data_IF_149729939777
#
_entry.id   IF_149729939777
#
_cell.length_a   1.000
_cell.length_b   1.000
_cell.length_c   1.000
_cell.angle_alpha   90.00
_cell.angle_beta   90.00
_cell.angle_gamma   90.00
#
_symmetry.space_group_name_H-M   'P 1'
#
loop_
_entity.id
_entity.type
_entity.pdbx_description
1 polymer ?
#
# COMPACT_ATOMS: atom_id res chain seq x y z
N UNK A 1 -12.35 -29.01 1.01
CA UNK A 1 -11.54 -28.30 0.65
C UNK A 1 -11.17 -27.10 1.54
N UNK A 2 -11.48 -26.62 2.55
CA UNK A 2 -11.10 -25.71 3.76
C UNK A 2 -9.97 -25.85 4.45
N UNK A 3 -10.10 -27.42 4.67
CA UNK A 3 -8.54 -27.93 5.33
C UNK A 3 -7.38 -27.43 5.11
N UNK A 4 -7.38 -28.04 3.83
CA UNK A 4 -5.92 -27.73 2.54
C UNK A 4 -6.44 -26.01 2.64
N UNK A 5 -6.56 -25.07 2.70
CA UNK A 5 -6.77 -23.71 2.41
C UNK A 5 -6.23 -22.96 3.74
N UNK A 6 -6.96 -23.79 4.87
CA UNK A 6 -6.23 -23.31 6.46
C UNK A 6 -5.12 -23.36 6.76
N UNK A 7 -4.89 -24.77 6.00
CA UNK A 7 -2.95 -25.17 6.37
C UNK A 7 -2.19 -24.04 5.44
N UNK A 8 -2.52 -23.73 4.52
CA UNK A 8 -1.33 -22.50 3.54
C UNK A 8 -1.38 -21.45 4.34
N UNK A 9 -2.51 -20.99 4.88
CA UNK A 9 -2.74 -19.41 5.41
C UNK A 9 -1.83 -20.00 6.65
N UNK A 10 -1.86 -21.21 7.54
CA UNK A 10 -0.90 -21.16 8.41
C UNK A 10 0.36 -21.01 8.04
N UNK A 11 1.16 -22.18 7.07
CA UNK A 11 2.16 -21.80 6.23
C UNK A 11 2.59 -20.39 5.81
N UNK A 12 1.50 -19.89 4.91
CA UNK A 12 1.99 -18.69 4.57
C UNK A 12 2.73 -17.48 5.94
N UNK A 13 1.65 -17.61 7.22
CA UNK A 13 1.76 -16.82 7.97
C UNK A 13 3.03 -16.94 9.03
N UNK A 14 3.23 -18.57 8.59
CA UNK A 14 4.70 -18.46 9.67
C UNK A 14 5.93 -18.22 8.74
N UNK A 15 5.87 -18.20 7.17
CA UNK A 15 7.19 -17.71 6.64
C UNK A 15 6.96 -16.28 6.53
N UNK A 16 6.22 -15.61 6.68
CA UNK A 16 6.02 -14.02 6.71
C UNK A 16 7.03 -13.23 6.00
N UNK A 17 7.22 -14.30 4.19
CA UNK A 17 8.03 -13.54 3.76
C UNK A 17 7.46 -11.89 3.21
N UNK A 18 8.03 -10.63 3.60
CA UNK A 18 8.12 -9.15 2.77
C UNK A 18 7.37 -9.66 1.21
N UNK A 19 6.44 -8.57 1.20
CA UNK A 19 5.94 -8.27 0.41
C UNK A 19 5.25 -9.29 -0.97
N UNK A 20 4.45 -10.16 0.24
CA UNK A 20 3.24 -11.35 -0.28
C UNK A 20 2.19 -10.71 -0.06
N UNK A 21 1.20 -11.31 -0.57
CA UNK A 21 -0.16 -11.59 -0.50
C UNK A 21 -0.85 -12.83 -0.91
N UNK A 22 -1.69 -13.11 0.04
CA UNK A 22 -2.08 -14.47 -0.12
C UNK A 22 -3.77 -13.91 0.07
N UNK A 23 -4.36 -14.63 -0.72
CA UNK A 23 -5.78 -14.58 -1.34
C UNK A 23 -6.69 -16.25 -0.81
N UNK A 24 -7.61 -16.65 -0.38
CA UNK A 24 -7.98 -17.83 0.45
C UNK A 24 -9.29 -18.14 0.64
N UNK A 25 -10.35 -18.98 0.36
CA UNK A 25 -11.51 -19.01 0.73
C UNK A 25 -11.68 -19.61 2.46
N UNK A 26 -12.03 -18.80 3.05
CA UNK A 26 -12.59 -19.73 4.61
C UNK A 26 -13.79 -19.30 5.30
N UNK A 27 -14.21 -20.31 6.04
CA UNK A 27 -15.48 -19.66 6.51
C UNK A 27 -14.64 -18.93 7.98
N UNK A 28 -15.89 -18.04 7.81
CA UNK A 28 -16.04 -17.00 9.33
C UNK A 28 -15.43 -17.69 10.63
N UNK A 29 -15.87 -19.15 10.98
CA UNK A 29 -15.10 -19.58 12.20
C UNK A 29 -13.59 -19.63 11.64
N UNK A 30 -13.51 -20.05 10.69
CA UNK A 30 -11.62 -20.41 10.60
C UNK A 30 -11.01 -18.96 10.07
N UNK A 31 -11.69 -18.08 9.74
CA UNK A 31 -11.09 -16.76 9.86
C UNK A 31 -10.66 -16.61 10.94
N UNK A 32 -11.80 -16.57 11.90
CA UNK A 32 -11.40 -16.20 13.69
C UNK A 32 -10.59 -16.87 14.10
N UNK A 33 -10.08 -18.52 14.02
CA UNK A 33 -9.14 -18.96 14.70
C UNK A 33 -7.49 -18.65 14.07
N UNK A 34 -7.82 -18.21 13.05
CA UNK A 34 -6.42 -17.95 11.63
C UNK A 34 -6.33 -16.78 12.25
N UNK A 35 -7.33 -15.45 12.70
CA UNK A 35 -6.58 -14.35 12.58
C UNK A 35 -6.38 -14.36 14.72
N UNK A 36 -6.63 -15.00 15.93
CA UNK A 36 -6.21 -15.52 17.04
C UNK A 36 -5.17 -16.00 16.38
N UNK A 37 -4.67 -17.17 16.08
CA UNK A 37 -3.16 -17.32 15.79
C UNK A 37 -2.46 -16.85 14.88
N UNK A 38 -2.81 -15.59 14.48
CA UNK A 38 -1.81 -14.24 13.95
C UNK A 38 -1.92 -13.47 15.20
N UNK A 39 -2.68 -13.50 15.92
CA UNK A 39 -2.38 -12.66 16.89
C UNK A 39 -1.62 -13.09 18.15
N UNK A 40 -1.20 -14.24 18.25
CA UNK A 40 -0.50 -15.01 18.57
C UNK A 40 0.69 -15.42 18.45
N UNK A 41 1.23 -15.16 17.10
CA UNK A 41 2.40 -14.96 16.41
C UNK A 41 2.92 -13.41 17.14
N UNK A 42 2.34 -12.44 16.46
CA UNK A 42 2.64 -11.24 16.29
C UNK A 42 2.37 -10.77 17.06
N UNK A 43 1.30 -11.00 17.77
CA UNK A 43 0.54 -9.76 19.01
C UNK A 43 0.38 -8.66 18.08
N UNK A 44 0.44 -6.71 18.29
CA UNK A 44 0.15 -6.02 18.21
C UNK A 44 0.59 -5.47 17.38
N UNK A 45 1.21 -6.48 16.77
CA UNK A 45 2.72 -6.27 15.08
C UNK A 45 1.48 -5.87 14.13
N UNK A 46 1.42 -4.65 13.38
CA UNK A 46 0.60 -4.35 12.50
C UNK A 46 0.65 -5.76 11.05
N UNK A 47 1.65 -6.49 10.79
CA UNK A 47 2.40 -7.65 10.06
C UNK A 47 2.41 -8.31 10.79
N UNK A 48 2.06 -9.72 9.85
CA UNK A 48 1.22 -9.87 8.79
C UNK A 48 -0.36 -9.72 9.53
N UNK A 49 -1.06 -8.61 8.28
CA UNK A 49 -2.37 -8.64 8.58
C UNK A 49 -3.64 -9.43 7.94
N UNK A 50 -4.95 -10.14 8.81
CA UNK A 50 -5.25 -10.91 8.24
C UNK A 50 -6.47 -9.54 8.29
N UNK A 51 -7.17 -9.88 6.67
CA UNK A 51 -8.57 -9.24 6.25
C UNK A 51 -9.67 -10.70 6.04
N UNK A 52 -10.49 -10.04 5.93
CA UNK A 52 -12.31 -11.63 5.47
C UNK A 52 -13.37 -10.39 4.63
N UNK A 53 -13.68 -10.86 3.67
CA UNK A 53 -14.79 -10.04 3.03
C UNK A 53 -15.66 -11.19 3.32
N UNK A 54 -17.16 -10.99 3.99
CA UNK A 54 -17.92 -11.78 3.31
C UNK A 54 -18.90 -12.15 2.37
N UNK A 55 -18.83 -11.14 1.54
CA UNK A 55 -19.68 -11.15 0.19
C UNK A 55 -19.20 -12.45 -0.31
N UNK A 56 -17.60 -13.04 -0.18
CA UNK A 56 -16.91 -14.23 -0.96
C UNK A 56 -16.19 -15.23 -0.41
N UNK A 57 -16.43 -14.89 1.57
CA UNK A 57 -15.61 -15.56 2.47
C UNK A 57 -14.38 -15.53 1.80
N UNK A 58 -13.50 -14.78 1.13
CA UNK A 58 -12.07 -14.25 1.00
C UNK A 58 -11.75 -14.19 2.24
N UNK A 59 -10.40 -14.71 2.71
CA UNK A 59 -9.57 -14.22 3.54
C UNK A 59 -8.73 -13.63 2.92
N UNK A 60 -7.84 -12.81 3.08
CA UNK A 60 -6.59 -12.38 2.56
C UNK A 60 -5.43 -11.75 3.43
N UNK A 61 -4.27 -12.55 3.47
CA UNK A 61 -2.94 -12.46 4.16
C UNK A 61 -2.24 -11.04 3.66
N UNK A 62 -1.98 -9.87 4.14
CA UNK A 62 -1.18 -9.36 3.54
C UNK A 62 0.39 -9.62 4.30
N UNK A 63 1.51 -9.86 3.49
CA UNK A 63 2.84 -9.37 4.76
C UNK A 63 3.48 -8.02 4.88
N UNK A 64 4.47 -7.82 5.42
CA UNK A 64 5.07 -5.92 5.10
C UNK A 64 5.00 -5.79 3.82
N UNK A 65 4.57 -4.58 3.14
CA UNK A 65 4.55 -4.04 2.34
C UNK A 65 5.91 -3.57 1.68
N UNK A 66 6.21 -3.11 0.50
CA UNK A 66 6.95 -2.14 -0.10
C UNK A 66 7.64 -1.36 0.19
N UNK A 67 8.13 -0.24 0.12
CA UNK A 67 8.35 1.34 0.56
C UNK A 67 7.47 1.90 -0.61
N UNK A 68 8.04 1.14 -1.60
CA UNK A 68 6.94 1.40 -2.82
C UNK A 68 5.56 1.64 -2.67
N UNK A 69 4.82 0.63 -2.40
CA UNK A 69 3.30 0.47 -1.96
C UNK A 69 3.37 1.89 -0.60
N UNK A 70 3.84 1.84 0.10
CA UNK A 70 3.42 2.53 1.24
C UNK A 70 3.67 3.89 1.52
N UNK A 71 4.74 4.10 0.36
CA UNK A 71 5.20 5.42 0.29
C UNK A 71 4.06 6.01 -0.79
N UNK A 72 3.83 5.44 -1.98
CA UNK A 72 2.85 6.06 -3.05
C UNK A 72 1.32 6.22 -2.13
N UNK A 73 1.11 5.34 -1.46
CA UNK A 73 -0.18 5.81 -0.92
C UNK A 73 -0.12 6.57 -0.53
N UNK A 74 0.66 7.19 0.72
CA UNK A 74 0.88 8.33 1.94
C UNK A 74 0.88 9.43 0.64
N UNK A 75 1.84 9.80 0.15
CA UNK A 75 1.99 10.67 -1.23
C UNK A 75 1.20 11.29 -1.69
N UNK A 76 0.18 9.98 -2.34
CA UNK A 76 -0.89 10.22 -3.19
C UNK A 76 -2.01 10.79 -2.49
N UNK A 77 -2.32 10.18 -1.12
CA UNK A 77 -3.37 10.42 -0.62
C UNK A 77 -3.24 12.69 0.38
N UNK A 78 -2.08 12.37 0.66
CA UNK A 78 -1.40 13.80 1.00
C UNK A 78 -1.65 14.60 -0.03
N UNK A 79 -0.80 14.64 -1.16
CA UNK A 79 -1.36 15.39 -2.65
C UNK A 79 -2.83 15.24 -2.81
N UNK A 80 -4.20 14.59 -2.60
CA UNK A 80 -5.03 14.90 -3.01
C UNK A 80 -5.60 15.84 -2.02
N UNK A 81 -5.26 15.72 -0.65
CA UNK A 81 -5.80 16.41 0.44
C UNK A 81 -4.99 17.81 0.12
N UNK A 82 -4.31 18.06 0.04
CA UNK A 82 -3.34 19.38 -0.45
C UNK A 82 -4.49 19.85 -1.74
N UNK A 83 -4.24 19.75 -2.32
CA UNK A 83 -5.54 19.93 -3.32
C UNK A 83 -6.83 20.84 -2.86
N UNK A 84 -7.13 19.86 -2.10
CA UNK A 84 -8.47 20.00 -1.16
C UNK A 84 -8.04 21.38 -0.38
N UNK A 85 -7.11 21.40 0.46
CA UNK A 85 -6.52 22.19 0.88
C UNK A 85 -6.66 23.72 -0.10
N UNK A 86 -5.74 23.77 -1.06
CA UNK A 86 -5.90 24.61 -1.84
C UNK A 86 -6.81 25.51 -2.47
N UNK A 87 -7.51 24.53 -2.84
CA UNK A 87 -8.77 24.77 -3.40
C UNK A 87 -9.90 25.65 -2.22
N UNK A 88 -9.72 25.23 -1.27
CA UNK A 88 -10.38 25.68 -0.15
C UNK A 88 -9.61 27.42 0.75
N UNK A 89 -8.48 27.42 0.59
CA UNK A 89 -7.87 28.68 0.87
C UNK A 89 -8.04 29.54 -0.37
N UNK A 90 -7.88 29.23 -1.95
CA UNK A 90 -8.56 30.30 -2.80
C UNK A 90 -9.93 30.84 -2.72
N UNK A 91 -10.79 29.81 -2.29
CA UNK A 91 -11.95 30.40 -1.96
C UNK A 91 -13.01 30.98 -0.81
N UNK A 92 -11.34 31.25 0.18
CA UNK A 92 -11.99 31.46 1.65
C UNK A 92 -12.52 30.55 2.53
N UNK A 93 -12.88 29.21 2.39
CA UNK A 93 -13.16 28.24 2.70
C UNK A 93 -12.44 26.83 3.51
N UNK A 94 -11.11 28.15 3.90
CA UNK A 94 -9.99 27.35 5.04
C UNK A 94 -10.25 26.64 6.21
N UNK A 95 -11.05 26.77 6.67
CA UNK A 95 -11.82 26.37 7.89
C UNK A 95 -12.44 25.04 7.72
N UNK A 96 -13.05 24.84 6.56
CA UNK A 96 -13.88 23.76 6.56
C UNK A 96 -12.69 22.59 6.14
N UNK A 97 -11.73 22.74 6.15
CA UNK A 97 -10.32 21.82 5.97
C UNK A 97 -10.39 20.29 7.83
N UNK A 98 -10.75 21.17 8.21
CA UNK A 98 -10.72 20.56 9.67
C UNK A 98 -11.80 19.40 9.79
N UNK A 99 -12.36 19.41 8.78
CA UNK A 99 -13.55 18.07 8.82
C UNK A 99 -12.98 17.16 7.71
N UNK A 100 -12.02 17.06 7.09
CA UNK A 100 -11.13 16.16 6.29
C UNK A 100 -10.03 15.41 7.24
N UNK A 101 -10.18 14.04 7.49
CA UNK A 101 -9.73 13.80 8.16
C UNK A 101 -8.38 12.58 6.98
N UNK A 102 -7.18 11.98 7.46
CA UNK A 102 -6.63 11.17 6.73
C UNK A 102 -6.87 9.86 7.41
N UNK A 103 -7.58 8.37 6.77
CA UNK A 103 -7.28 7.22 6.98
C UNK A 103 -6.85 6.30 6.73
N UNK A 104 -6.05 5.14 7.04
CA UNK A 104 -5.76 3.84 6.37
C UNK A 104 -4.61 3.33 7.06
N UNK A 105 -3.14 3.01 6.74
CA UNK A 105 -2.42 2.19 6.95
C UNK A 105 -1.74 2.94 8.31
N UNK A 106 -1.28 4.31 7.78
CA UNK A 106 -0.62 4.99 8.69
C UNK A 106 -1.02 5.98 9.61
N UNK A 107 -2.57 6.12 9.85
CA UNK A 107 -2.98 6.76 10.69
C UNK A 107 -3.33 5.94 11.93
N UNK A 108 -3.79 6.63 13.04
CA UNK A 108 -4.02 5.85 14.41
C UNK A 108 -5.71 5.03 14.07
N UNK A 109 -6.34 6.36 13.12
CA UNK A 109 -7.96 6.01 12.93
C UNK A 109 -8.20 5.18 12.26
N UNK A 110 -8.62 3.65 12.58
CA UNK A 110 -8.63 2.54 11.38
C UNK A 110 -10.20 2.90 11.16
N UNK A 111 -10.92 2.56 9.82
CA UNK A 111 -11.97 2.84 8.85
C UNK A 111 -13.25 1.81 9.56
N UNK A 112 -12.40 1.41 11.08
CA UNK A 112 -13.39 0.02 11.47
C UNK A 112 -14.90 -0.30 11.83
N UNK A 113 -15.69 1.04 11.30
CA UNK A 113 -17.00 1.05 10.77
C UNK A 113 -17.33 -0.62 10.04
N UNK A 114 -17.21 -1.22 10.48
CA UNK A 114 -18.34 -2.86 10.02
C UNK A 114 -18.80 -2.71 8.44
N UNK A 115 -18.35 -2.77 7.98
CA UNK A 115 -19.36 -3.66 6.75
C UNK A 115 -19.58 -4.85 6.93
N UNK A 116 -20.25 -5.84 6.38
CA UNK A 116 -21.53 -6.87 6.48
C UNK A 116 -20.97 -7.95 6.90
N UNK A 117 -20.35 -8.06 7.97
CA UNK A 117 -19.37 -9.16 8.60
C UNK A 117 -17.70 -8.97 7.95
N UNK A 118 -17.68 -8.12 6.99
CA UNK A 118 -16.33 -7.93 6.89
C UNK A 118 -15.34 -7.07 7.38
N UNK A 119 -13.68 -7.38 7.14
CA UNK A 119 -13.20 -6.68 7.69
C UNK A 119 -12.06 -6.22 6.78
N UNK A 120 -11.27 -5.09 6.49
CA UNK A 120 -10.86 -4.81 6.01
C UNK A 120 -10.03 -2.96 6.26
N UNK A 121 -8.96 -2.77 5.87
CA UNK A 121 -7.94 -1.57 6.38
C UNK A 121 -7.41 -0.91 5.18
N UNK A 122 -8.20 0.11 5.01
CA UNK A 122 -7.66 1.14 3.31
C UNK A 122 -6.11 1.12 3.72
N UNK A 123 -4.74 1.03 2.06
CA UNK A 123 -3.74 1.63 2.48
C UNK A 123 -3.94 3.15 2.79
N UNK A 124 -4.86 3.74 1.64
CA UNK A 124 -4.86 5.31 1.94
C UNK A 124 -6.31 5.86 2.24
N UNK A 125 -6.83 7.05 2.69
CA UNK A 125 -8.10 7.29 1.89
C UNK A 125 -8.19 8.71 2.91
N UNK A 126 -9.66 9.38 2.54
CA UNK A 126 -9.80 10.70 3.60
C UNK A 126 -11.29 9.78 3.70
N UNK A 127 -11.55 10.78 5.51
CA UNK A 127 -12.73 10.42 5.29
C UNK A 127 -13.44 12.35 6.11
N UNK A 128 -15.15 12.13 6.19
CA UNK A 128 -15.71 13.86 6.14
C UNK A 128 -16.35 13.50 7.65
N UNK A 129 -15.51 14.04 8.58
CA UNK A 129 -16.20 14.45 9.77
C UNK A 129 -16.37 15.91 10.33
N UNK A 130 -18.14 15.93 10.53
CA UNK A 130 -18.10 17.47 10.87
C UNK A 130 -19.06 17.45 12.36
N UNK A 131 -18.91 16.21 13.73
CA UNK A 131 -18.87 16.09 14.81
C UNK A 131 -20.74 15.22 14.79
N UNK A 132 -21.55 15.33 13.10
CA UNK A 132 -22.78 14.81 13.17
C UNK A 132 -22.83 13.82 12.52
N UNK A 133 -22.14 14.10 11.55
CA UNK A 133 -21.65 12.67 10.31
C UNK A 133 -19.86 12.59 10.04
N UNK A 134 -19.83 11.35 10.06
CA UNK A 134 -18.84 10.30 9.52
C UNK A 134 -18.88 9.58 8.50
N UNK A 135 -18.32 9.92 7.73
CA UNK A 135 -18.85 9.27 6.20
C UNK A 135 -17.17 8.90 5.23
N UNK A 136 -16.55 8.00 5.09
CA UNK A 136 -15.32 7.43 3.97
C UNK A 136 -15.86 8.43 2.86
N UNK A 137 -14.87 9.31 2.45
CA UNK A 137 -15.19 9.91 1.10
C UNK A 137 -14.05 9.35 -0.19
N UNK A 138 -12.89 8.84 0.17
CA UNK A 138 -11.67 8.37 -0.54
C UNK A 138 -11.12 7.57 0.04
N UNK A 139 -11.05 6.52 -0.51
CA UNK A 139 -9.98 5.41 -0.78
C UNK A 139 -9.10 5.26 -1.34
N UNK A 140 -7.93 4.85 -1.13
CA UNK A 140 -7.32 4.45 -2.32
C UNK A 140 -6.32 3.12 -1.35
N UNK A 141 -6.19 1.93 -2.65
CA UNK A 141 -5.67 1.03 -2.61
C UNK A 141 -4.38 0.98 -3.87
N UNK A 142 -3.19 0.30 -3.36
CA UNK A 142 -2.27 0.32 -4.05
C UNK A 142 -1.43 -1.27 -3.94
N UNK A 143 -1.11 -1.42 -5.36
CA UNK A 143 -0.35 -2.79 -5.65
C UNK A 143 0.92 -2.73 -6.11
N UNK A 144 2.02 -3.05 -5.65
CA UNK A 144 3.43 -3.41 -5.99
C UNK A 144 3.20 -4.80 -6.46
N UNK A 145 3.29 -5.04 -8.12
CA UNK A 145 3.48 -6.36 -8.72
C UNK A 145 2.63 -7.60 -8.42
N UNK A 146 1.23 -6.74 -7.57
CA UNK A 146 -0.12 -7.55 -6.79
C UNK A 146 -0.50 -7.71 -8.98
N UNK A 147 -1.40 -9.02 -8.05
CA UNK A 147 -2.90 -9.01 -9.77
C UNK A 147 -3.60 -7.70 -9.48
N UNK A 148 -3.72 -7.65 -10.98
CA UNK A 148 -5.08 -6.22 -11.15
C UNK A 148 -6.14 -6.78 -10.47
N UNK A 149 -6.65 -8.24 -10.82
CA UNK A 149 -7.98 -8.74 -10.37
C UNK A 149 -7.89 -8.66 -8.70
N UNK A 150 -6.85 -8.79 -8.15
CA UNK A 150 -7.76 -8.92 -7.13
C UNK A 150 -7.70 -7.60 -6.06
N UNK A 151 -6.83 -7.00 -6.87
CA UNK A 151 -6.83 -5.33 -6.03
C UNK A 151 -7.76 -4.97 -6.58
N UNK A 152 -8.58 -5.05 -7.92
CA UNK A 152 -10.20 -4.76 -8.39
C UNK A 152 -11.25 -5.34 -7.57
N UNK A 153 -10.74 -6.07 -7.06
CA UNK A 153 -12.35 -7.18 -6.03
C UNK A 153 -11.74 -5.83 -5.03
N UNK A 154 -10.73 -5.85 -4.22
CA UNK A 154 -10.48 -4.89 -3.33
C UNK A 154 -11.48 -3.25 -2.92
N UNK A 155 -11.07 -3.09 -4.49
CA UNK A 155 -11.89 -1.80 -4.63
C UNK A 155 -13.82 -2.13 -4.85
N UNK A 156 -14.18 -2.92 -5.36
CA UNK A 156 -15.71 -3.51 -5.30
C UNK A 156 -15.81 -3.64 -3.71
N UNK A 157 -15.23 -4.60 -3.31
CA UNK A 157 -15.08 -4.46 -1.17
C UNK A 157 -15.61 -3.24 -1.02
N UNK A 158 -14.85 -2.36 -1.17
CA UNK A 158 -14.64 -0.62 -0.69
C UNK A 158 -16.27 0.00 -1.18
N UNK A 159 -16.53 -0.06 -2.32
CA UNK A 159 -17.36 1.04 -2.76
C UNK A 159 -19.01 -0.17 -2.58
N UNK A 160 -19.32 -1.14 -2.46
CA UNK A 160 -20.13 -2.36 -2.32
C UNK A 160 -20.26 -2.29 -0.93
N UNK A 161 -19.70 -2.95 -0.45
CA UNK A 161 -20.02 -3.28 1.49
C UNK A 161 -19.40 -1.90 2.08
N UNK A 162 -18.52 -1.36 1.89
CA UNK A 162 -17.69 -0.24 2.89
C UNK A 162 -18.55 1.15 2.37
N UNK A 163 -19.46 0.82 1.17
CA UNK A 163 -20.37 1.87 0.65
C UNK A 163 -19.35 3.26 0.29
N UNK A 164 -18.16 3.16 0.38
CA UNK A 164 -17.02 4.45 -0.27
C UNK A 164 -17.17 4.93 -1.53
N UNK A 165 -18.05 6.09 -1.73
CA UNK A 165 -18.65 6.37 -2.80
C UNK A 165 -17.36 7.11 -4.08
N UNK A 166 -16.08 6.88 -3.39
CA UNK A 166 -14.45 6.96 -4.56
C UNK A 166 -13.91 6.35 -4.41
N UNK A 167 -13.12 5.65 -5.13
CA UNK A 167 -12.17 4.43 -4.58
C UNK A 167 -11.07 4.82 -5.53
N UNK A 168 -9.75 4.73 -5.62
CA UNK A 168 -8.78 5.02 -5.95
C UNK A 168 -8.08 4.11 -6.50
N UNK A 169 -7.66 3.05 -7.52
CA UNK A 169 -6.40 1.90 -7.80
C UNK A 169 -4.97 2.34 -8.08
N UNK A 170 -4.27 2.63 -7.34
CA UNK A 170 -2.80 2.52 -7.99
C UNK A 170 -2.23 1.28 -8.25
N UNK A 171 -1.60 1.36 -9.40
CA UNK A 171 -1.18 -0.32 -9.85
C UNK A 171 -0.04 0.24 -10.22
N UNK A 172 0.88 -0.43 -9.44
CA UNK A 172 2.35 -0.49 -10.10
C UNK A 172 3.07 -1.81 -10.09
N UNK A 173 3.68 -1.83 -11.69
CA UNK A 173 4.26 -3.08 -12.02
C UNK A 173 6.07 -3.08 -11.78
N UNK A 174 6.53 -3.61 -11.01
CA UNK A 174 8.41 -3.66 -10.94
C UNK A 174 8.42 -5.07 -11.87
N UNK A 175 9.10 -4.80 -12.88
CA UNK A 175 9.87 -6.39 -13.44
C UNK A 175 11.10 -6.26 -14.01
N UNK A 176 11.99 -7.12 -13.81
CA UNK A 176 11.54 -8.28 -12.84
C UNK A 176 11.12 -8.23 -11.73
N UNK A 177 10.44 -8.65 -11.30
CA UNK A 177 9.75 -8.94 -10.04
C UNK A 177 10.97 -9.51 -8.92
N UNK A 178 11.56 -8.74 -8.02
CA UNK A 178 12.43 -8.60 -6.69
C UNK A 178 12.13 -10.32 -5.96
N UNK A 179 13.34 -10.64 -6.51
CA UNK A 179 14.01 -11.97 -5.57
C UNK A 179 15.57 -11.55 -4.89
N UNK A 180 15.19 -12.24 -3.64
CA UNK A 180 16.56 -12.74 -3.09
C UNK A 180 17.44 -13.02 -3.50
N UNK A 181 19.11 -12.36 -3.47
CA UNK A 181 20.52 -13.26 -4.19
C UNK A 181 20.69 -14.75 -3.41
N UNK A 182 21.14 -15.47 -4.10
CA UNK A 182 21.47 -16.58 -3.59
C UNK A 182 22.82 -17.13 -2.99
N UNK A 183 23.22 -15.74 -2.66
CA UNK A 183 25.01 -16.03 -2.86
C UNK A 183 25.29 -14.91 -1.25
N UNK A 184 24.57 -15.30 -0.42
CA UNK A 184 24.47 -14.22 0.88
C UNK A 184 26.14 -14.00 1.46
N UNK A 185 26.96 -14.56 1.12
CA UNK A 185 28.47 -13.98 1.38
C UNK A 185 28.85 -12.74 0.62
N UNK A 186 28.65 -12.74 -0.83
CA UNK A 186 28.62 -11.61 -1.49
C UNK A 186 28.32 -10.06 -1.01
N UNK A 187 27.53 -9.85 0.17
CA UNK A 187 26.94 -8.94 0.78
C UNK A 187 27.32 -8.62 2.08
N UNK A 188 27.61 -7.60 2.51
CA UNK A 188 28.26 -6.93 3.68
C UNK A 188 27.61 -5.54 3.95
N UNK A 189 27.17 -5.62 5.58
CA UNK A 189 26.64 -3.94 6.30
C UNK A 189 27.90 -3.01 6.16
N UNK A 190 29.08 -3.18 5.73
CA UNK A 190 30.29 -2.46 5.65
C UNK A 190 29.89 -1.89 4.21
N UNK A 191 29.16 -2.38 2.82
CA UNK A 191 28.84 -1.81 2.18
C UNK A 191 28.12 -0.63 1.81
N UNK A 192 27.13 -0.37 2.88
CA UNK A 192 26.19 0.57 2.77
C UNK A 192 26.59 1.76 2.21
N UNK A 193 27.92 2.42 2.29
CA UNK A 193 27.82 3.97 1.72
C UNK A 193 28.01 3.42 0.01
N UNK A 194 28.67 2.56 -0.41
CA UNK A 194 28.63 2.06 -1.85
C UNK A 194 27.53 2.00 -2.61
N UNK A 195 26.86 0.86 -1.55
CA UNK A 195 25.32 1.05 -2.34
C UNK A 195 24.60 2.11 -2.67
N UNK A 196 24.74 2.64 -1.68
CA UNK A 196 23.64 4.29 -1.37
C UNK A 196 24.41 5.43 -2.26
N UNK A 197 25.13 5.35 -2.76
CA UNK A 197 26.25 5.92 -3.86
C UNK A 197 25.74 5.52 -5.09
N UNK A 198 25.30 3.67 -5.38
CA UNK A 198 25.24 2.70 -6.18
C UNK A 198 23.66 3.48 -6.83
N UNK A 199 22.49 3.66 -5.87
CA UNK A 199 21.30 3.98 -5.80
C UNK A 199 20.93 5.15 -6.17
N UNK A 200 21.60 6.09 -5.78
CA UNK A 200 22.12 7.33 -6.34
C UNK A 200 22.53 8.11 -7.34
N UNK A 201 23.11 7.31 -7.79
CA UNK A 201 23.95 7.07 -9.64
C UNK A 201 22.65 6.40 -10.40
N UNK A 202 22.03 5.23 -9.80
CA UNK A 202 20.66 4.85 -10.43
C UNK A 202 19.90 5.89 -10.64
N UNK A 203 18.90 6.57 -9.71
CA UNK A 203 17.94 7.21 -9.17
C UNK A 203 18.30 8.80 -10.65
N UNK A 204 19.48 8.83 -10.93
CA UNK A 204 19.78 10.16 -11.45
C UNK A 204 19.36 9.62 -12.86
N UNK A 205 20.29 8.39 -13.19
CA UNK A 205 20.06 7.89 -14.83
C UNK A 205 18.50 7.31 -15.43
N UNK A 206 17.93 6.61 -14.26
CA UNK A 206 16.78 6.03 -14.13
C UNK A 206 16.29 5.97 -13.29
N UNK A 207 15.52 7.30 -13.22
CA UNK A 207 13.94 7.55 -12.08
C UNK A 207 13.34 6.50 -11.39
N UNK A 208 12.98 5.61 -12.04
CA UNK A 208 11.96 4.73 -12.33
C UNK A 208 12.97 3.04 -11.83
N UNK A 209 14.32 3.14 -11.56
CA UNK A 209 14.74 2.21 -11.94
C UNK A 209 14.98 1.55 -13.30
N UNK A 210 15.94 0.04 -13.78
CA UNK A 210 16.55 -0.38 -12.36
C UNK A 210 17.36 -0.15 -11.53
N UNK A 211 17.22 -0.50 -10.07
CA UNK A 211 18.22 -0.29 -8.94
C UNK A 211 19.20 -1.40 -8.61
N UNK A 212 20.31 -1.34 -8.89
CA UNK A 212 21.44 -2.54 -9.09
C UNK A 212 22.78 -2.33 -8.54
N UNK A 213 22.89 -3.58 -7.90
CA UNK A 213 24.33 -3.42 -7.06
C UNK A 213 24.97 -4.95 -7.02
N UNK A 214 26.14 -4.74 -7.28
CA UNK A 214 26.84 -5.84 -7.52
C UNK A 214 25.98 -7.25 -8.28
N UNK A 215 25.57 -7.02 -9.14
CA UNK A 215 25.18 -7.99 -10.59
C UNK A 215 23.53 -8.37 -9.95
N UNK A 216 23.10 -7.32 -9.25
CA UNK A 216 21.72 -8.06 -8.34
C UNK A 216 20.97 -6.73 -8.70
N UNK A 217 19.25 -7.07 -8.97
CA UNK A 217 18.49 -5.96 -8.81
C UNK A 217 18.11 -5.92 -7.10
N UNK A 218 18.39 -4.95 -6.70
CA UNK A 218 17.45 -4.30 -5.52
C UNK A 218 16.22 -3.81 -5.53
N UNK A 219 15.81 -3.43 -7.27
CA UNK A 219 14.50 -2.61 -7.62
C UNK A 219 14.84 -3.11 -9.23
N UNK A 220 13.82 -3.36 -9.90
CA UNK A 220 13.61 -3.78 -11.11
C UNK A 220 12.72 -2.71 -11.57
N UNK A 221 12.57 -2.13 -12.92
CA UNK A 221 11.82 -1.28 -13.41
C UNK A 221 10.71 -1.10 -13.62
N UNK A 222 10.43 0.06 -13.19
CA UNK A 222 8.72 0.48 -13.15
C UNK A 222 8.40 0.47 -14.61
N UNK A 223 8.54 -0.81 -15.42
CA UNK A 223 7.27 -0.97 -16.24
C UNK A 223 5.68 -0.57 -16.86
N UNK A 224 5.43 -0.30 -15.71
CA UNK A 224 4.33 0.33 -16.09
C UNK A 224 3.30 0.87 -14.52
N UNK A 225 2.91 1.93 -14.40
CA UNK A 225 2.35 2.52 -13.50
C UNK A 225 0.68 3.32 -13.92
N UNK A 226 -0.20 3.29 -13.35
CA UNK A 226 -2.25 3.90 -13.52
C UNK A 226 -2.08 4.29 -12.33
N UNK A 227 -2.82 4.70 -12.33
CA UNK A 227 -3.99 5.26 -11.09
C UNK A 227 -5.44 5.09 -12.30
N UNK A 228 -6.36 4.50 -11.60
CA UNK A 228 -7.49 4.38 -12.06
C UNK A 228 -8.65 4.98 -10.55
N UNK A 229 -9.79 5.61 -11.50
CA UNK A 229 -10.83 6.20 -10.11
C UNK A 229 -11.81 5.72 -10.55
N UNK A 230 -12.66 5.04 -9.33
CA UNK A 230 -13.87 4.15 -9.32
C UNK A 230 -14.96 4.95 -8.79
N UNK A 231 -16.63 4.93 -9.33
CA UNK A 231 -17.21 6.11 -8.53
C UNK A 231 -18.42 4.76 -8.19
N UNK A 232 -19.18 4.76 -6.72
CA UNK A 232 -20.33 4.22 -7.12
C UNK A 232 -21.10 4.29 -7.72
N UNK A 233 -21.41 5.22 -8.42
CA UNK A 233 -22.77 5.19 -8.81
C UNK A 233 -22.39 5.68 -10.42
N UNK A 234 -21.56 5.67 -10.58
CA UNK A 234 -20.93 6.41 -11.94
C UNK A 234 -19.69 5.49 -12.94
N UNK A 235 -19.96 5.09 -14.32
CA UNK A 235 -19.04 4.53 -14.85
C UNK A 235 -17.59 4.62 -14.28
N UNK A 236 -16.64 4.00 -14.51
CA UNK A 236 -15.13 3.94 -14.26
C UNK A 236 -14.18 4.45 -14.67
N UNK A 237 -13.41 5.56 -14.76
CA UNK A 237 -12.71 6.46 -15.38
C UNK A 237 -11.33 5.99 -15.11
N UNK A 238 -10.75 5.55 -16.29
CA UNK A 238 -9.08 5.10 -16.14
C UNK A 238 -8.51 6.41 -16.60
N UNK A 239 -7.75 6.96 -15.88
CA UNK A 239 -6.64 8.17 -16.09
C UNK A 239 -5.05 7.28 -16.60
N UNK A 240 -4.84 8.06 -17.98
CA UNK A 240 -3.43 8.07 -18.68
C UNK A 240 -2.94 9.46 -18.55
N UNK A 241 -1.79 9.36 -18.69
CA UNK A 241 -0.51 10.37 -18.53
C UNK A 241 -1.36 11.88 -19.30
N UNK A 242 -1.12 12.84 -18.63
CA UNK A 242 -0.58 14.04 -19.33
C UNK A 242 -0.28 15.17 -17.94
N UNK A 243 -0.20 16.42 -18.69
CA UNK A 243 1.09 17.15 -17.95
C UNK A 243 0.10 17.50 -16.20
N UNK A 244 -1.07 17.73 -16.45
CA UNK A 244 -2.03 17.63 -15.09
C UNK A 244 -2.86 16.30 -14.88
N UNK A 245 -2.62 15.64 -13.72
CA UNK A 245 -3.52 14.35 -13.33
C UNK A 245 -4.96 15.09 -12.85
N UNK A 246 -5.69 14.99 -14.16
CA UNK A 246 -7.35 15.14 -13.45
C UNK A 246 -7.99 13.87 -12.86
N UNK A 247 -7.67 13.36 -11.33
CA UNK A 247 -7.70 12.02 -11.31
C UNK A 247 -9.16 12.07 -11.04
N UNK A 248 -10.38 12.79 -11.20
CA UNK A 248 -11.96 12.43 -11.24
C UNK A 248 -12.70 13.30 -9.78
N UNK A 249 -12.11 12.96 -9.06
CA UNK A 249 -13.20 13.04 -7.95
C UNK A 249 -12.98 14.72 -8.31
N UNK A 250 -14.05 15.96 -7.32
CA UNK A 250 -14.26 16.57 -7.33
C UNK A 250 -14.15 17.43 -5.82
N UNK A 251 -14.42 18.94 -5.13
CA UNK A 251 -14.94 19.05 -3.71
C UNK A 251 -15.72 18.65 -3.29
N UNK A 252 -16.86 18.46 -4.23
CA UNK A 252 -17.94 17.52 -3.74
C UNK A 252 -17.96 16.89 -3.24
N UNK A 253 -17.17 15.47 -3.87
CA UNK A 253 -16.69 14.34 -2.92
C UNK A 253 -16.09 14.04 -1.76
N UNK A 254 -15.60 15.38 -1.01
CA UNK A 254 -15.14 15.49 -0.18
C UNK A 254 -15.75 15.83 0.86
N UNK A 255 -16.72 16.33 0.65
CA UNK A 255 -18.26 17.50 1.54
C UNK A 255 -19.38 16.81 1.46
N UNK A 256 -20.06 15.72 1.28
CA UNK A 256 -21.04 15.46 1.26
C UNK A 256 -22.64 16.37 1.70
N UNK A 257 -22.37 16.81 3.33
CA UNK A 257 -22.85 17.93 2.91
C UNK A 257 -22.72 19.04 4.21
N UNK A 258 -21.96 19.54 3.20
CA UNK A 258 -21.53 21.38 3.61
C UNK A 258 -21.72 22.35 2.90
N UNK A 259 -23.27 22.81 2.99
CA UNK A 259 -23.51 24.04 2.22
C UNK A 259 -22.64 25.49 1.77
N UNK A 260 -21.23 25.60 2.67
CA UNK A 260 -20.44 26.20 2.52
C UNK A 260 -19.56 25.96 1.55
N UNK A 261 -19.19 25.07 0.96
CA UNK A 261 -18.89 24.62 -0.21
C UNK A 261 -19.61 24.37 -1.23
N UNK A 262 -20.96 24.72 -1.40
CA UNK A 262 -21.79 24.81 -2.59
C UNK A 262 -21.54 25.33 -3.92
N UNK A 263 -20.69 26.52 -3.63
CA UNK A 263 -19.89 27.45 -4.61
C UNK A 263 -18.80 26.81 -5.83
N UNK A 264 -17.85 25.84 -4.78
CA UNK A 264 -17.24 25.06 -5.30
C UNK A 264 -17.04 23.62 -5.47
N UNK A 265 -17.98 22.97 -5.25
CA UNK A 265 -18.07 21.46 -5.84
C UNK A 265 -17.69 20.75 -6.62
N UNK A 266 -18.20 21.47 -7.77
CA UNK A 266 -17.68 21.06 -8.98
C UNK A 266 -16.38 21.13 -9.39
N UNK A 267 -15.41 22.15 -8.53
CA UNK A 267 -14.04 22.20 -9.04
C UNK A 267 -12.82 21.19 -8.40
N UNK A 268 -12.56 20.48 -9.83
CA UNK A 268 -12.03 19.35 -9.86
C UNK A 268 -10.50 18.99 -8.70
N UNK A 269 -10.13 18.17 -8.24
CA UNK A 269 -9.26 17.62 -7.50
C UNK A 269 -7.94 17.39 -8.54
N UNK A 270 -6.95 17.81 -8.81
CA UNK A 270 -5.99 18.00 -9.52
C UNK A 270 -4.57 17.40 -8.84
N UNK A 271 -3.73 16.33 -9.40
CA UNK A 271 -2.63 16.04 -8.92
C UNK A 271 -1.39 16.42 -10.15
N UNK A 272 -0.34 16.89 -9.63
CA UNK A 272 0.49 17.69 -10.58
C UNK A 272 1.69 16.29 -11.00
N UNK A 273 2.11 15.68 -12.24
CA UNK A 273 2.37 14.66 -12.36
C UNK A 273 3.80 14.44 -11.97
N UNK A 274 4.54 15.49 -12.17
CA UNK A 274 5.61 15.82 -11.84
C UNK A 274 5.74 15.59 -10.45
N UNK A 275 5.29 16.00 -9.50
CA UNK A 275 5.12 15.46 -8.05
C UNK A 275 5.08 13.94 -7.93
N UNK A 276 3.95 13.28 -8.72
CA UNK A 276 3.87 11.67 -9.12
C UNK A 276 5.77 10.69 -9.21
N UNK A 277 5.53 11.48 -9.99
CA UNK A 277 6.60 10.85 -10.57
C UNK A 277 8.12 10.58 -9.54
N UNK A 278 7.75 12.33 -8.86
CA UNK A 278 8.82 12.89 -7.78
C UNK A 278 9.00 11.61 -6.46
N UNK A 279 7.85 11.55 -6.29
CA UNK A 279 7.60 10.05 -4.80
C UNK A 279 7.88 8.90 -5.62
N UNK A 280 7.27 8.45 -7.15
CA UNK A 280 7.64 7.13 -6.94
C UNK A 280 8.96 6.91 -7.31
N UNK A 281 9.53 7.86 -7.79
CA UNK A 281 11.17 7.83 -7.69
C UNK A 281 12.26 7.34 -6.23
N UNK A 282 11.81 8.13 -5.25
CA UNK A 282 12.36 8.01 -4.15
C UNK A 282 11.38 6.74 -3.36
N UNK A 283 10.13 6.75 -4.01
CA UNK A 283 9.70 5.33 -3.07
C UNK A 283 10.70 4.09 -3.48
N UNK A 284 10.79 4.01 -5.36
CA UNK A 284 11.63 2.95 -6.09
C UNK A 284 13.04 2.94 -5.34
N UNK A 285 13.48 3.71 -4.82
CA UNK A 285 14.86 3.92 -4.52
C UNK A 285 15.06 3.46 -3.17
N UNK A 286 13.98 4.06 -2.03
CA UNK A 286 14.09 3.45 -0.71
C UNK A 286 13.52 1.92 -0.62
N UNK A 287 12.89 1.31 -1.62
CA UNK A 287 12.44 -0.06 -1.65
C UNK A 287 13.53 -0.97 -1.85
N UNK A 288 14.01 -0.43 -2.99
CA UNK A 288 15.92 -0.98 -3.32
C UNK A 288 16.89 -1.05 -1.91
N UNK A 289 17.36 0.04 -1.12
CA UNK A 289 17.22 0.21 0.38
C UNK A 289 16.91 -0.86 1.57
N UNK A 290 15.55 -0.77 1.32
CA UNK A 290 15.09 -1.02 2.39
C UNK A 290 15.49 -3.19 2.39
N UNK A 291 15.30 -3.67 0.93
CA UNK A 291 15.49 -5.17 0.76
C UNK A 291 16.97 -5.11 0.91
N UNK A 292 18.22 -4.56 0.69
CA UNK A 292 19.51 -4.30 0.66
C UNK A 292 19.51 -4.15 2.34
N UNK A 293 19.24 -3.88 2.97
CA UNK A 293 19.00 -3.61 4.40
C UNK A 293 18.53 -4.83 5.68
N UNK A 294 17.58 -5.42 4.72
CA UNK A 294 16.70 -6.75 5.29
C UNK A 294 17.56 -7.58 4.82
N UNK A 295 18.37 -8.21 3.40
CA UNK A 295 19.15 -8.87 3.48
C UNK A 295 20.57 -9.02 4.31
N UNK A 296 21.42 -7.95 4.16
CA UNK A 296 22.63 -8.11 5.04
C UNK A 296 22.32 -7.74 6.83
N UNK A 297 21.34 -7.71 7.25
CA UNK A 297 20.60 -8.12 8.56
C UNK A 297 20.60 -9.81 9.12
N UNK A 298 19.49 -10.04 7.86
CA UNK A 298 18.87 -11.10 8.17
C UNK A 298 19.99 -12.55 7.68
N UNK A 299 20.78 -12.54 6.49
CA UNK A 299 21.79 -13.13 6.71
C UNK A 299 23.47 -13.33 7.56
N UNK A 300 23.52 -12.16 8.30
CA UNK A 300 23.85 -11.87 9.58
C UNK A 300 23.31 -13.09 10.64
N UNK A 301 22.27 -13.52 10.92
CA UNK A 301 21.60 -13.91 11.99
C UNK A 301 21.29 -15.44 11.36
N UNK A 302 21.40 -15.51 10.10
CA UNK A 302 21.84 -17.23 10.08
C UNK A 302 23.64 -17.61 10.00
N UNK A 303 24.22 -16.81 9.83
CA UNK A 303 25.66 -17.02 9.78
C UNK A 303 26.14 -17.06 11.34
N UNK A 304 25.41 -16.42 12.22
CA UNK A 304 25.57 -16.56 13.36
C UNK A 304 25.45 -17.94 13.91
N UNK A 305 23.92 -18.56 13.44
CA UNK A 305 23.30 -19.97 13.85
C UNK A 305 23.80 -21.33 13.64
N UNK A 306 25.12 -20.80 12.73
CA UNK A 306 25.60 -22.69 12.26
C UNK A 306 26.62 -22.19 13.67
N UNK A 307 26.77 -23.77 14.33
CA UNK A 307 27.39 -24.26 14.95
C UNK A 307 28.61 -24.22 14.37
N UNK A 308 29.79 -23.99 14.80
CA UNK A 308 31.44 -23.85 14.48
C UNK A 308 31.15 -25.40 14.68
N UNK A 309 30.82 -26.34 13.73
CA UNK A 309 31.85 -28.12 13.78
C UNK A 309 32.90 -27.76 13.03
N UNK A 310 33.66 -28.10 14.19
CA UNK A 310 35.12 -28.50 14.12
C UNK A 310 36.06 -26.82 14.96
N UNK A 311 35.92 -27.62 16.21
CA UNK A 311 36.90 -27.70 17.05
C UNK A 311 37.22 -28.70 17.87
N UNK A 312 37.08 -29.89 17.28
CA UNK A 312 37.82 -31.13 18.07
C UNK A 312 38.57 -31.57 17.19
N UNK A 313 40.05 -31.23 17.29
CA UNK A 313 41.19 -31.78 17.53
C UNK A 313 42.71 -31.62 18.40
N UNK A 314 42.89 -32.46 18.84
CA UNK A 314 44.17 -32.87 20.16
C UNK A 314 43.59 -32.10 21.65
#
# INVERSE_FOLDING_TARGET
MERPSYQRALKFLRDNEPERRLDIQLSYENFGALEKKAHVLYGDAKYPRVEYAASDSRVTIYTVPTALHSRSTVNLQEAIRDSVRDILIQHNKKESMRYILSVGETTVESANDQGTGSTKTPDAGLLFDNGHRRALTLIIEAGVSEGYRALKRDIELWLNEFQCPTCILFWLNENPRFGYPREADKYSVTEHSAFDEAMQLARNNHRFGPYSYRDHFWFGPLTKAFIEVFKRDASTRVIKNGDDLKLGPTMGDFFPDVSEIDSIRGVPIEVATNFVGHFLASAAQSTAEARFNCFVRTSKRILRRRPTAGRQAA
#
